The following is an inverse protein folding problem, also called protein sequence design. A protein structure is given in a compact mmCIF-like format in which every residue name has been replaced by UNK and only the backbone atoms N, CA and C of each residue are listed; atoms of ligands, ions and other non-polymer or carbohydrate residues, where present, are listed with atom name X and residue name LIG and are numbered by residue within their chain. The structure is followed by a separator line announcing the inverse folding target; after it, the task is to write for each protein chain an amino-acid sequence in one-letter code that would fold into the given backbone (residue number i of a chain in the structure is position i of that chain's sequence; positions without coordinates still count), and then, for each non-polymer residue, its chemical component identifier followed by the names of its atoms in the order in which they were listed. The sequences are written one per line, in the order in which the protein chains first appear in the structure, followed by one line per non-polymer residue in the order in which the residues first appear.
data_IF_082552729949
#
_entry.id   IF_082552729949
#
_cell.length_a   1.000
_cell.length_b   1.000
_cell.length_c   1.000
_cell.angle_alpha   90.00
_cell.angle_beta   90.00
_cell.angle_gamma   90.00
#
_symmetry.space_group_name_H-M   'P 1'
#
loop_
_entity.id
_entity.type
_entity.pdbx_description
1 polymer ?
#
# COMPACT_ATOMS: atom_id res chain seq x y z
N UNK A 1 11.63 1.59 12.23
CA UNK A 1 10.36 1.40 12.24
C UNK A 1 10.33 1.25 13.45
N UNK A 2 9.68 2.14 14.47
CA UNK A 2 8.68 1.83 15.57
C UNK A 2 7.12 1.22 15.31
N UNK A 3 6.94 0.88 15.88
CA UNK A 3 5.26 0.18 15.77
C UNK A 3 4.68 0.72 17.60
N UNK A 4 4.02 2.25 17.01
CA UNK A 4 3.17 1.97 18.35
C UNK A 4 1.87 1.07 19.50
N UNK A 5 2.38 1.13 20.54
CA UNK A 5 1.30 -0.26 21.05
C UNK A 5 1.24 0.69 22.72
N UNK A 6 -0.28 0.82 22.83
CA UNK A 6 -0.77 1.49 24.00
C UNK A 6 -0.24 2.81 23.99
N UNK A 7 0.15 3.40 22.74
CA UNK A 7 0.58 5.13 23.08
C UNK A 7 2.22 4.88 23.18
N UNK A 8 3.13 4.06 23.12
CA UNK A 8 4.61 3.91 23.15
C UNK A 8 5.07 3.36 21.87
N UNK A 9 6.17 4.32 21.38
CA UNK A 9 7.06 3.56 20.04
C UNK A 9 7.46 2.30 20.95
N UNK A 10 7.66 0.88 19.59
CA UNK A 10 8.36 -0.19 20.08
C UNK A 10 9.65 -0.45 18.83
N UNK A 11 10.33 -0.74 19.60
CA UNK A 11 11.82 -1.14 17.98
C UNK A 11 11.83 -2.46 18.69
N UNK A 12 11.72 -3.31 17.65
CA UNK A 12 12.01 -4.88 17.47
C UNK A 12 13.50 -5.17 17.12
N UNK A 13 14.29 -5.40 17.96
CA UNK A 13 15.82 -5.65 17.09
C UNK A 13 15.66 -7.21 16.94
N UNK A 14 15.71 -7.72 15.88
CA UNK A 14 15.65 -9.09 15.48
C UNK A 14 17.04 -9.31 14.90
N UNK A 15 17.75 -10.49 15.67
CA UNK A 15 18.44 -11.30 14.95
C UNK A 15 18.17 -12.56 14.47
N UNK A 16 18.45 -12.39 13.12
CA UNK A 16 18.19 -14.15 12.30
C UNK A 16 19.25 -15.06 12.41
N UNK A 17 19.17 -16.32 12.59
CA UNK A 17 20.48 -17.33 12.53
C UNK A 17 20.47 -17.62 10.89
N UNK A 18 21.93 -17.69 10.68
CA UNK A 18 22.50 -17.78 8.85
C UNK A 18 22.44 -19.04 9.79
N UNK A 19 22.60 -19.99 8.64
CA UNK A 19 22.96 -21.61 8.86
C UNK A 19 23.83 -21.96 7.53
N UNK A 20 25.02 -22.59 7.30
CA UNK A 20 25.74 -22.59 5.88
C UNK A 20 25.97 -24.02 5.80
N UNK A 21 25.47 -24.70 4.74
CA UNK A 21 25.24 -26.16 4.54
C UNK A 21 26.88 -26.26 4.29
N UNK A 22 27.70 -27.47 5.17
CA UNK A 22 28.72 -27.82 4.94
C UNK A 22 29.23 -28.40 3.51
N UNK A 23 28.35 -29.34 2.87
CA UNK A 23 27.97 -29.89 1.92
C UNK A 23 28.07 -29.35 0.51
N UNK A 24 27.17 -28.49 0.30
CA UNK A 24 27.19 -27.54 -0.78
C UNK A 24 26.94 -26.39 -0.54
N UNK A 25 27.72 -25.79 0.68
CA UNK A 25 28.04 -24.49 0.78
C UNK A 25 26.38 -23.16 0.68
N UNK A 26 25.36 -23.63 0.71
CA UNK A 26 24.31 -22.48 0.77
C UNK A 26 24.01 -22.42 1.97
N UNK A 27 23.79 -21.03 1.73
CA UNK A 27 23.38 -20.25 3.30
C UNK A 27 21.50 -20.55 3.72
N UNK A 28 21.29 -20.83 4.42
CA UNK A 28 19.71 -20.94 5.26
C UNK A 28 19.80 -19.59 5.96
N UNK A 29 18.76 -19.03 6.02
CA UNK A 29 18.26 -17.79 6.90
C UNK A 29 17.12 -18.22 7.74
N UNK A 30 16.96 -18.13 8.68
CA UNK A 30 15.98 -18.81 9.73
C UNK A 30 14.85 -18.13 9.23
N UNK A 31 13.31 -18.40 9.11
CA UNK A 31 12.38 -17.59 8.93
C UNK A 31 11.50 -17.39 10.44
N UNK A 32 11.00 -16.37 10.54
CA UNK A 32 10.09 -15.79 11.77
C UNK A 32 8.96 -14.98 10.76
N UNK A 33 7.53 -15.05 11.94
CA UNK A 33 6.56 -14.67 11.65
C UNK A 33 6.52 -12.68 11.23
N UNK A 34 7.64 -12.25 12.18
CA UNK A 34 7.88 -10.94 12.23
C UNK A 34 7.94 -10.11 10.88
N UNK A 35 9.16 -11.03 10.03
CA UNK A 35 9.50 -10.19 9.04
C UNK A 35 9.57 -11.28 7.77
N UNK A 36 9.21 -10.59 6.36
CA UNK A 36 9.16 -11.85 5.48
C UNK A 36 10.52 -12.48 4.88
N UNK A 37 10.70 -12.89 4.16
CA UNK A 37 11.87 -13.86 3.60
C UNK A 37 12.55 -12.08 2.88
N UNK A 38 13.57 -11.96 2.87
CA UNK A 38 14.04 -10.64 2.16
C UNK A 38 13.87 -9.39 2.26
N UNK A 39 13.10 -9.36 3.60
CA UNK A 39 12.37 -8.28 4.36
C UNK A 39 13.44 -7.55 5.15
N UNK A 40 13.16 -6.27 5.68
CA UNK A 40 14.01 -5.94 7.22
C UNK A 40 12.79 -5.60 7.88
N UNK A 41 11.75 -4.66 7.14
CA UNK A 41 10.22 -3.91 8.01
C UNK A 41 9.19 -5.07 8.14
N UNK A 42 8.64 -5.09 9.94
CA UNK A 42 8.15 -6.09 10.17
C UNK A 42 6.83 -5.99 9.86
N UNK A 43 5.88 -6.87 9.75
CA UNK A 43 4.38 -7.01 8.83
C UNK A 43 3.97 -6.62 9.57
N UNK A 44 4.11 -6.13 11.21
CA UNK A 44 2.87 -5.52 11.52
C UNK A 44 3.10 -3.46 11.63
N UNK A 45 4.52 -3.51 11.15
CA UNK A 45 4.74 -2.09 10.24
C UNK A 45 3.91 -1.77 9.37
N UNK A 46 4.09 -2.52 8.32
CA UNK A 46 3.71 -2.93 6.47
C UNK A 46 1.80 -2.84 6.79
N UNK A 47 1.37 -3.80 8.06
CA UNK A 47 -0.23 -3.34 7.89
C UNK A 47 -0.61 -1.96 8.48
N UNK A 48 -0.03 -1.19 9.74
CA UNK A 48 -0.11 -0.19 9.97
C UNK A 48 -0.10 1.13 8.91
N UNK A 49 1.41 0.45 8.24
CA UNK A 49 1.45 1.93 6.80
C UNK A 49 -0.32 1.76 5.91
N UNK A 50 -0.38 0.19 5.63
CA UNK A 50 -1.38 0.28 4.72
C UNK A 50 -2.98 0.65 5.71
N UNK A 51 -3.03 0.15 6.51
CA UNK A 51 -3.80 1.23 8.07
C UNK A 51 -4.40 2.58 7.67
N UNK A 52 -2.96 3.29 7.92
CA UNK A 52 -2.82 4.89 7.90
C UNK A 52 -2.96 5.30 6.48
N UNK A 53 -2.95 4.56 5.32
CA UNK A 53 -3.36 4.83 3.97
C UNK A 53 -4.44 4.67 3.69
N UNK A 54 -5.21 3.79 4.26
CA UNK A 54 -7.05 3.81 3.70
C UNK A 54 -7.74 4.68 5.14
N UNK A 55 -7.34 5.30 5.89
CA UNK A 55 -7.51 6.32 7.02
C UNK A 55 -7.23 7.67 6.18
N UNK A 56 -6.47 7.47 4.73
CA UNK A 56 -6.55 8.60 4.14
C UNK A 56 -5.41 10.23 4.95
N UNK A 57 -4.46 9.32 5.55
CA UNK A 57 -3.06 9.97 6.27
C UNK A 57 -2.47 10.77 5.04
N UNK A 58 -1.75 11.69 5.33
CA UNK A 58 -0.64 12.02 4.81
C UNK A 58 0.63 11.01 4.77
N UNK A 59 1.04 10.65 3.82
CA UNK A 59 2.44 9.74 3.50
C UNK A 59 3.00 10.71 4.16
N UNK A 60 3.67 12.01 4.10
CA UNK A 60 4.75 12.59 5.30
C UNK A 60 4.72 12.50 6.95
N UNK A 61 3.62 12.30 7.10
CA UNK A 61 2.75 12.26 8.57
C UNK A 61 3.11 10.83 9.13
N UNK A 62 2.58 9.86 7.94
CA UNK A 62 2.88 8.08 8.33
C UNK A 62 4.74 7.66 8.12
N UNK A 63 4.91 8.46 7.63
CA UNK A 63 6.61 8.25 7.35
C UNK A 63 7.21 8.93 8.83
N UNK A 64 6.93 9.91 9.36
CA UNK A 64 7.03 10.70 10.56
C UNK A 64 6.47 9.95 11.47
N UNK A 65 5.42 9.28 12.10
CA UNK A 65 5.16 8.50 13.00
C UNK A 65 5.59 7.22 12.73
N UNK A 66 5.79 6.49 11.77
CA UNK A 66 6.24 5.43 12.12
C UNK A 66 7.88 4.83 11.81
N UNK A 67 8.54 6.23 12.20
CA UNK A 67 9.98 6.40 11.88
C UNK A 67 10.24 5.51 10.54
N UNK A 68 10.19 5.80 9.22
CA UNK A 68 10.35 4.93 7.73
C UNK A 68 10.11 6.31 7.03
N UNK A 69 11.04 6.12 5.88
CA UNK A 69 11.05 6.68 4.74
C UNK A 69 9.68 7.18 4.10
N UNK A 70 9.48 8.32 3.52
CA UNK A 70 8.25 8.27 2.24
C UNK A 70 8.09 7.64 0.84
N UNK A 71 9.29 6.93 0.54
CA UNK A 71 9.53 6.01 -0.03
C UNK A 71 8.66 5.02 0.12
N UNK A 72 8.88 4.31 1.81
CA UNK A 72 8.52 3.34 1.75
C UNK A 72 6.57 2.87 1.72
N UNK A 73 6.18 4.33 2.59
CA UNK A 73 4.99 4.43 1.97
C UNK A 73 4.60 4.36 0.99
N UNK A 74 4.92 5.20 -0.17
CA UNK A 74 4.81 5.18 -1.42
C UNK A 74 5.04 3.81 -1.91
N UNK A 75 6.13 2.93 -1.94
CA UNK A 75 6.17 1.91 -1.99
C UNK A 75 4.70 0.81 -1.97
N UNK A 76 4.55 1.27 -0.43
CA UNK A 76 2.98 -0.11 0.04
C UNK A 76 2.10 0.67 -0.57
N UNK A 77 1.72 1.42 -0.63
CA UNK A 77 0.35 2.80 -1.82
C UNK A 77 1.02 2.04 -2.84
N UNK A 78 1.29 1.68 -3.99
CA UNK A 78 1.82 1.11 -4.83
C UNK A 78 1.36 -0.36 -4.96
N UNK A 79 1.53 -1.35 -3.78
CA UNK A 79 0.96 -2.26 -3.86
C UNK A 79 -0.58 -2.61 -3.91
N UNK A 80 -1.05 -1.29 -3.47
CA UNK A 80 -3.04 -1.53 -3.90
C UNK A 80 -3.12 -0.94 -5.48
N UNK A 81 -3.77 -2.22 -5.69
CA UNK A 81 -4.50 -1.99 -6.91
C UNK A 81 -5.85 -1.58 -7.32
N UNK A 82 -6.19 -0.35 -8.03
CA UNK A 82 -7.48 -0.37 -7.98
C UNK A 82 -7.79 -1.37 -9.46
N UNK A 83 -8.37 -2.44 -9.22
CA UNK A 83 -9.04 -3.26 -10.83
C UNK A 83 -10.31 -3.04 -11.03
N UNK A 84 -10.97 -2.33 -12.40
CA UNK A 84 -12.18 -2.50 -12.69
C UNK A 84 -12.58 -3.63 -13.30
N UNK A 85 -13.87 -3.96 -12.52
CA UNK A 85 -14.28 -4.95 -12.65
C UNK A 85 -15.16 -4.83 -14.24
N UNK A 86 -14.96 -5.00 -14.85
CA UNK A 86 -15.93 -4.91 -16.51
C UNK A 86 -17.11 -6.29 -16.67
N UNK A 87 -17.42 -7.01 -15.65
CA UNK A 87 -18.39 -8.32 -16.07
C UNK A 87 -19.55 -7.47 -14.87
N UNK A 88 -19.55 -6.22 -14.55
CA UNK A 88 -20.75 -6.17 -13.63
C UNK A 88 -21.40 -4.76 -14.09
N UNK A 89 -22.11 -4.58 -14.55
CA UNK A 89 -22.92 -3.39 -14.74
C UNK A 89 -23.72 -3.15 -13.55
N UNK A 90 -23.66 -2.26 -13.04
CA UNK A 90 -25.06 -1.26 -12.07
C UNK A 90 -26.10 -0.86 -13.34
N UNK A 91 -27.10 -1.11 -11.97
CA UNK A 91 -28.52 -1.01 -12.67
C UNK A 91 -29.01 1.13 -12.58
N UNK A 92 -27.97 1.31 -11.70
CA UNK A 92 -28.20 2.83 -11.48
C UNK A 92 -26.53 3.08 -11.54
N UNK A 93 -26.04 3.86 -12.79
CA UNK A 93 -24.29 4.54 -12.59
C UNK A 93 -24.86 5.90 -12.43
N UNK A 94 -24.05 6.23 -11.31
CA UNK A 94 -23.68 7.76 -11.49
C UNK A 94 -21.66 7.94 -11.66
N UNK A 95 -22.07 8.81 -12.93
CA UNK A 95 -20.67 9.46 -13.23
C UNK A 95 -20.42 10.91 -13.24
N UNK A 96 -19.16 11.62 -13.63
CA UNK A 96 -18.81 12.67 -13.10
C UNK A 96 -17.60 12.96 -13.87
N UNK A 97 -16.58 14.76 -14.26
CA UNK A 97 -15.58 14.78 -14.47
C UNK A 97 -15.11 15.64 -13.31
N UNK A 98 -13.60 15.21 -13.12
CA UNK A 98 -13.24 16.56 -11.57
C UNK A 98 -11.32 16.46 -12.23
N UNK A 99 -11.46 17.98 -11.67
CA UNK A 99 -9.96 18.23 -12.11
C UNK A 99 -9.20 17.72 -11.16
N UNK A 100 -7.82 16.83 -11.63
CA UNK A 100 -6.96 15.84 -11.12
C UNK A 100 -5.75 17.01 -11.64
N UNK A 101 -4.67 16.42 -10.64
CA UNK A 101 -3.21 17.06 -10.77
C UNK A 101 -3.07 18.10 -11.96
N UNK A 102 -2.50 19.56 -11.34
CA UNK A 102 -2.51 20.35 -13.08
C UNK A 102 -3.53 20.44 -13.88
N UNK A 103 -4.65 20.28 -13.60
CA UNK A 103 -5.68 21.01 -14.38
C UNK A 103 -6.44 20.21 -15.29
N UNK A 104 -5.80 18.99 -15.19
CA UNK A 104 -6.06 17.78 -16.42
C UNK A 104 -7.50 17.12 -15.86
N UNK A 105 -8.94 17.23 -16.08
CA UNK A 105 -10.22 16.41 -15.88
C UNK A 105 -9.53 14.40 -16.34
N UNK A 106 -10.35 14.22 -14.99
CA UNK A 106 -10.12 12.69 -15.09
C UNK A 106 -11.65 12.66 -15.03
N UNK A 107 -12.51 11.39 -15.68
CA UNK A 107 -13.70 10.86 -15.62
C UNK A 107 -13.75 9.49 -14.18
N UNK A 108 -14.70 10.00 -13.57
CA UNK A 108 -14.92 8.79 -12.63
C UNK A 108 -16.87 8.16 -12.86
N UNK A 109 -16.71 7.26 -12.79
CA UNK A 109 -18.22 6.16 -12.86
C UNK A 109 -18.18 5.62 -11.55
N UNK A 110 -19.28 5.18 -10.71
CA UNK A 110 -19.63 4.76 -9.34
C UNK A 110 -21.00 3.98 -9.48
N UNK A 111 -20.53 2.71 -8.83
CA UNK A 111 -22.74 2.29 -8.55
C UNK A 111 -23.22 3.49 -7.44
N UNK A 112 -24.42 3.68 -8.10
CA UNK A 112 -25.33 4.82 -7.37
C UNK A 112 -25.34 4.59 -5.95
N UNK A 113 -26.43 3.08 -5.94
CA UNK A 113 -26.70 2.53 -4.54
C UNK A 113 -25.87 2.10 -3.49
N UNK A 114 -24.39 1.88 -4.23
CA UNK A 114 -23.73 1.27 -3.15
C UNK A 114 -22.25 2.23 -3.11
N UNK A 115 -22.30 3.28 -3.90
CA UNK A 115 -21.50 4.29 -3.65
C UNK A 115 -19.78 3.40 -4.36
N UNK A 116 -19.74 2.50 -4.84
CA UNK A 116 -18.67 1.69 -4.99
C UNK A 116 -17.99 2.68 -6.50
N UNK A 117 -16.57 3.02 -6.45
CA UNK A 117 -16.44 3.52 -7.72
C UNK A 117 -16.40 2.30 -8.41
N UNK A 118 -16.30 2.30 -10.01
CA UNK A 118 -16.32 0.85 -10.99
C UNK A 118 -15.31 1.53 -11.60
N UNK A 119 -14.93 2.80 -12.43
CA UNK A 119 -13.94 2.89 -12.76
C UNK A 119 -13.39 4.76 -12.74
N UNK A 120 -12.14 5.15 -13.18
CA UNK A 120 -11.23 6.25 -13.06
C UNK A 120 -10.35 6.01 -14.41
N UNK A 121 -11.20 6.69 -15.10
CA UNK A 121 -10.24 6.99 -16.47
C UNK A 121 -9.29 8.21 -16.54
N UNK A 122 -8.17 8.38 -17.01
CA UNK A 122 -7.46 9.48 -17.26
C UNK A 122 -7.73 10.08 -18.17
N UNK A 123 -8.17 11.50 -18.41
CA UNK A 123 -8.27 11.90 -19.22
C UNK A 123 -7.97 12.06 -20.48
N UNK A 124 -8.56 12.52 -21.47
CA UNK A 124 -8.29 11.55 -22.87
C UNK A 124 -7.22 12.57 -23.70
N UNK A 125 -5.76 12.10 -23.43
CA UNK A 125 -4.72 12.02 -24.55
C UNK A 125 -5.50 11.51 -25.89
N UNK A 126 -5.93 12.12 -26.98
CA UNK A 126 -6.26 12.16 -28.26
C UNK A 126 -4.95 10.89 -29.00
N UNK A 127 -5.63 9.71 -29.06
CA UNK A 127 -4.66 8.92 -30.03
C UNK A 127 -4.60 9.74 -31.05
N UNK A 128 -2.79 9.99 -31.08
CA UNK A 128 -2.15 10.26 -32.45
C UNK A 128 -1.94 9.61 -33.19
#
# INVERSE_FOLDING_TARGET
PYLETAGYPLLIRLRKRRFKCKECGKMAVAETPLVKKNHQISVAVNQKIAQLLIENQAMKHIAHRLSISTSSVMRKLNEFKFETDWNILPEVMSWDEYAFKKGKMSFIAQDFDSLNVIAILDGRTQAT
#
